data_IF_132259321099
#
_entry.id   IF_132259321099
#
_cell.length_a   1.000
_cell.length_b   1.000
_cell.length_c   1.000
_cell.angle_alpha   90.00
_cell.angle_beta   90.00
_cell.angle_gamma   90.00
#
_symmetry.space_group_name_H-M   'P 1'
#
loop_
_entity.id
_entity.type
_entity.pdbx_description
1 polymer ?
#
# COMPACT_ATOMS: atom_id res chain seq x y z
N UNK A 1 12.30 -3.57 18.28
CA UNK A 1 11.40 -4.18 19.39
C UNK A 1 11.61 -5.83 18.90
N UNK A 2 11.59 -6.62 20.02
CA UNK A 2 11.61 -8.26 19.86
C UNK A 2 9.78 -8.75 19.16
N UNK A 3 9.17 -10.11 18.53
CA UNK A 3 8.39 -10.25 18.14
C UNK A 3 7.54 -10.46 19.17
N UNK A 4 8.08 -10.66 20.56
CA UNK A 4 6.88 -10.46 21.48
C UNK A 4 6.65 -9.67 21.74
N UNK A 5 7.56 -8.17 21.95
CA UNK A 5 6.77 -7.36 22.41
C UNK A 5 5.44 -6.82 21.34
N UNK A 6 5.81 -6.82 19.64
CA UNK A 6 5.06 -6.73 19.22
C UNK A 6 3.65 -7.07 19.37
N UNK A 7 3.94 -8.52 19.92
CA UNK A 7 2.60 -9.14 20.66
C UNK A 7 1.98 -8.88 21.88
N UNK A 8 2.89 -7.82 22.88
CA UNK A 8 2.18 -7.80 24.30
C UNK A 8 0.97 -6.78 23.44
N UNK A 9 -0.16 -6.88 24.41
CA UNK A 9 -1.23 -5.99 24.39
C UNK A 9 -0.70 -4.54 24.66
N UNK A 10 0.14 -4.34 25.96
CA UNK A 10 0.09 -3.26 26.31
C UNK A 10 1.56 -2.49 24.82
N UNK A 11 1.97 -2.91 24.57
CA UNK A 11 3.27 -2.09 23.64
C UNK A 11 2.02 -2.32 21.96
N UNK A 12 0.98 -2.88 22.08
CA UNK A 12 -0.63 -2.67 20.82
C UNK A 12 -0.92 -1.22 20.96
N UNK A 13 -1.54 -1.40 22.70
CA UNK A 13 -2.36 -0.24 23.34
C UNK A 13 -1.71 1.19 23.11
N UNK A 14 -0.42 1.00 23.57
CA UNK A 14 0.39 2.32 23.51
C UNK A 14 0.78 2.37 21.75
N UNK A 15 1.06 1.61 20.91
CA UNK A 15 0.82 2.12 19.59
C UNK A 15 -0.02 2.49 19.04
N UNK A 16 -1.65 2.60 19.72
CA UNK A 16 -2.87 2.78 19.12
C UNK A 16 -2.92 4.37 19.70
N UNK A 17 -2.86 4.78 20.80
CA UNK A 17 -2.41 5.60 21.87
C UNK A 17 -1.98 6.79 21.09
N UNK A 18 -0.34 6.15 20.54
CA UNK A 18 0.19 7.17 19.64
C UNK A 18 -0.59 7.55 18.21
N UNK A 19 -0.99 6.81 17.48
CA UNK A 19 -1.42 7.06 16.59
C UNK A 19 -2.93 7.83 16.72
N UNK A 20 -3.51 7.62 17.55
CA UNK A 20 -4.13 8.65 18.23
C UNK A 20 -4.16 10.22 18.28
N UNK A 21 -2.97 10.22 19.47
CA UNK A 21 -2.00 12.11 19.19
C UNK A 21 -1.89 12.22 17.93
N UNK A 22 -1.37 11.44 17.26
CA UNK A 22 -0.69 11.92 16.07
C UNK A 22 -1.64 12.20 14.96
N UNK A 23 -3.34 11.57 15.04
CA UNK A 23 -4.23 11.82 14.00
C UNK A 23 -4.84 13.36 14.61
N UNK A 24 -4.69 13.33 16.03
CA UNK A 24 -5.35 14.39 16.60
C UNK A 24 -4.39 16.22 16.79
N UNK A 25 -3.17 15.87 16.27
CA UNK A 25 -2.18 16.42 16.19
C UNK A 25 -1.24 16.13 15.72
N UNK A 26 -0.42 16.27 14.06
CA UNK A 26 0.46 15.61 13.40
C UNK A 26 1.69 16.22 14.24
N UNK A 27 2.02 17.43 15.06
CA UNK A 27 3.93 17.57 15.38
C UNK A 27 3.03 17.28 17.51
N UNK A 28 2.25 16.22 17.52
CA UNK A 28 2.56 16.28 18.78
C UNK A 28 3.80 15.25 18.98
N UNK A 29 4.69 15.98 20.70
CA UNK A 29 5.60 15.41 21.16
C UNK A 29 5.00 14.09 21.85
N UNK A 30 5.71 12.98 21.30
CA UNK A 30 5.61 11.89 21.95
C UNK A 30 6.95 11.14 22.45
N UNK A 31 7.59 12.11 22.38
CA UNK A 31 9.15 11.54 23.64
C UNK A 31 8.93 11.16 24.72
N UNK A 32 8.27 12.11 25.37
CA UNK A 32 7.78 11.29 26.82
C UNK A 32 6.96 9.84 27.24
N UNK A 33 6.17 9.77 26.07
CA UNK A 33 5.24 8.87 26.03
C UNK A 33 6.27 7.52 25.68
N UNK A 34 7.04 7.62 25.22
CA UNK A 34 7.85 6.75 24.38
C UNK A 34 9.04 6.58 25.54
N UNK A 35 9.45 7.49 26.15
CA UNK A 35 10.68 7.32 27.33
C UNK A 35 10.16 6.55 28.75
N UNK A 36 8.67 6.51 28.54
CA UNK A 36 7.87 5.70 29.80
C UNK A 36 7.75 4.55 29.32
N UNK A 37 7.30 4.45 27.79
CA UNK A 37 7.37 3.04 27.43
C UNK A 37 8.57 1.86 27.46
N UNK A 38 9.48 2.22 26.88
CA UNK A 38 10.78 2.04 27.04
C UNK A 38 11.21 1.89 28.37
N UNK A 39 10.83 2.47 29.54
CA UNK A 39 10.97 2.22 30.85
C UNK A 39 10.34 0.98 31.35
N UNK A 40 8.55 1.28 31.11
CA UNK A 40 8.04 -0.10 31.27
C UNK A 40 8.61 -1.59 30.73
N UNK A 41 8.49 -1.13 29.56
CA UNK A 41 8.84 -2.79 28.47
C UNK A 41 10.20 -3.12 28.65
N UNK A 42 11.03 -2.17 29.09
CA UNK A 42 12.53 -2.59 28.66
C UNK A 42 13.29 -2.77 27.62
N UNK A 43 12.65 -2.18 26.43
CA UNK A 43 13.32 -2.69 25.44
C UNK A 43 13.51 -1.04 24.51
N UNK A 44 14.46 -0.81 23.57
CA UNK A 44 14.65 0.35 23.04
C UNK A 44 13.19 0.74 22.04
N UNK A 45 12.54 0.95 22.17
CA UNK A 45 11.43 1.83 21.29
C UNK A 45 11.69 3.41 20.53
N UNK A 46 11.56 3.27 19.08
CA UNK A 46 11.64 4.31 18.26
C UNK A 46 10.20 4.62 17.86
N UNK A 47 10.14 5.59 17.31
CA UNK A 47 8.89 5.95 16.11
C UNK A 47 9.62 6.70 15.19
N UNK A 48 9.43 6.10 13.94
CA UNK A 48 10.72 5.68 13.05
C UNK A 48 9.77 6.90 11.72
N UNK A 49 8.97 6.79 11.58
CA UNK A 49 7.84 7.54 10.53
C UNK A 49 6.18 7.05 11.75
N UNK A 50 5.52 8.26 10.53
CA UNK A 50 4.42 8.07 10.65
C UNK A 50 3.45 9.12 9.08
N UNK A 51 1.77 7.94 9.44
CA UNK A 51 1.60 8.48 7.91
C UNK A 51 -0.14 8.63 8.56
N UNK A 52 -0.06 10.03 7.82
CA UNK A 52 -1.83 10.22 7.81
C UNK A 52 -2.25 10.63 6.58
N UNK A 53 -3.50 9.03 6.24
CA UNK A 53 -4.42 9.23 5.33
C UNK A 53 -5.98 10.31 5.24
N UNK A 54 -6.02 11.08 4.53
CA UNK A 54 -7.20 12.09 4.97
C UNK A 54 -8.59 11.31 3.48
N UNK A 55 -9.13 10.93 3.61
CA UNK A 55 -9.64 10.41 2.43
C UNK A 55 -10.52 11.83 1.73
N UNK A 56 -10.41 11.97 0.23
CA UNK A 56 -10.73 12.89 -0.30
C UNK A 56 -12.48 12.85 -0.41
N UNK A 57 -13.23 13.63 -0.61
CA UNK A 57 -14.57 14.18 -0.34
C UNK A 57 -15.45 13.01 0.45
N UNK A 58 -15.24 12.08 -0.94
CA UNK A 58 -16.36 10.60 -0.71
C UNK A 58 -15.16 9.62 -0.72
N UNK A 59 -14.84 9.01 0.40
CA UNK A 59 -13.65 7.90 0.07
C UNK A 59 -13.79 6.97 1.58
N UNK A 60 -13.06 5.95 1.72
CA UNK A 60 -12.97 5.25 2.65
C UNK A 60 -11.09 4.98 2.97
N UNK A 61 -10.96 4.67 3.99
CA UNK A 61 -9.77 4.52 5.00
C UNK A 61 -10.11 2.96 5.55
N UNK A 62 -8.97 1.62 4.64
CA UNK A 62 -9.47 0.43 5.11
C UNK A 62 -7.64 0.43 5.64
N UNK A 63 -7.46 0.02 6.62
CA UNK A 63 -6.43 -0.82 7.35
C UNK A 63 -6.22 -1.81 7.48
N UNK A 64 -5.07 -2.92 7.47
CA UNK A 64 -4.53 -4.09 7.68
C UNK A 64 -3.41 -4.04 8.64
N UNK A 65 -3.40 -4.99 9.29
CA UNK A 65 -1.96 -5.35 10.13
C UNK A 65 -1.39 -6.87 9.94
N UNK A 66 -0.30 -6.91 9.38
CA UNK A 66 -0.35 -8.69 8.83
C UNK A 66 0.16 -9.66 10.45
N UNK A 67 -0.18 -10.73 10.31
CA UNK A 67 0.15 -11.84 11.71
C UNK A 67 1.84 -11.14 12.18
N UNK A 68 2.19 -10.55 13.07
CA UNK A 68 3.36 -10.66 13.75
C UNK A 68 3.68 -8.74 13.61
N UNK A 69 2.87 -8.08 12.74
CA UNK A 69 2.59 -6.83 13.21
C UNK A 69 3.87 -6.02 12.38
N UNK A 70 4.53 -6.89 11.75
CA UNK A 70 5.44 -6.36 11.00
C UNK A 70 5.41 -5.60 9.40
N UNK A 71 3.94 -5.93 9.19
CA UNK A 71 3.63 -5.50 8.02
C UNK A 71 2.28 -4.60 8.12
N UNK A 72 2.28 -3.92 7.95
CA UNK A 72 0.78 -3.21 7.84
C UNK A 72 0.40 -1.92 6.76
N UNK A 73 -0.35 -1.95 6.52
CA UNK A 73 -1.11 -1.08 5.21
C UNK A 73 -1.98 -0.19 6.01
N UNK A 74 -2.20 0.81 4.93
CA UNK A 74 -3.14 2.00 5.00
C UNK A 74 -4.01 2.17 3.17
N UNK A 75 -4.40 2.50 3.18
CA UNK A 75 -5.73 2.14 1.65
C UNK A 75 -6.52 3.20 1.80
N UNK A 76 -6.15 4.06 0.64
CA UNK A 76 -7.21 5.28 0.47
C UNK A 76 -8.29 4.98 -0.53
N UNK A 77 -9.61 3.86 -0.40
CA UNK A 77 -10.83 4.07 -1.60
C UNK A 77 -11.16 5.19 -1.73
N UNK A 78 -12.08 5.62 -3.19
CA UNK A 78 -12.22 6.74 -4.07
C UNK A 78 -13.05 6.38 -4.17
N UNK A 79 -14.63 7.13 -3.83
CA UNK A 79 -16.08 6.76 -4.51
C UNK A 79 -16.77 8.09 -4.72
N UNK A 80 -17.87 7.77 -5.47
CA UNK A 80 -18.06 9.38 -5.62
C UNK A 80 -19.24 9.97 -4.93
N UNK A 81 -19.79 8.88 -3.98
CA UNK A 81 -20.37 9.28 -2.61
C UNK A 81 -20.30 8.56 -1.30
N UNK A 82 -20.65 9.06 -0.06
CA UNK A 82 -20.57 8.40 0.70
C UNK A 82 -21.31 7.01 1.00
N UNK A 83 -22.35 6.79 0.51
CA UNK A 83 -23.23 5.86 0.43
C UNK A 83 -22.34 4.71 -0.21
N UNK A 84 -21.52 5.03 -1.27
CA UNK A 84 -20.96 4.02 -2.06
C UNK A 84 -19.19 3.52 -0.95
N UNK A 85 -19.20 4.69 -0.18
CA UNK A 85 -18.05 4.31 0.87
C UNK A 85 -18.43 3.33 1.83
N UNK A 86 -19.34 3.33 2.25
CA UNK A 86 -19.88 2.79 3.11
C UNK A 86 -20.86 1.81 2.61
N UNK A 87 -20.92 1.21 1.47
CA UNK A 87 -21.11 0.00 1.07
C UNK A 87 -20.12 -1.12 1.31
N UNK A 88 -21.09 -2.07 1.47
CA UNK A 88 -20.30 -3.33 1.83
C UNK A 88 -19.76 -4.12 0.91
N UNK A 89 -19.70 -3.85 -0.44
CA UNK A 89 -18.58 -4.94 -1.37
C UNK A 89 -17.19 -3.37 -1.09
N UNK A 90 -18.09 -2.13 -1.20
CA UNK A 90 -16.42 -1.37 -0.99
C UNK A 90 -15.46 -1.50 0.22
N UNK A 91 -16.46 -2.07 1.36
CA UNK A 91 -15.74 -2.02 2.60
C UNK A 91 -14.90 -3.73 2.23
N UNK A 92 -15.43 -4.85 1.86
CA UNK A 92 -15.15 -6.35 1.44
C UNK A 92 -13.72 -5.69 0.78
N UNK A 93 -13.82 -5.16 -0.46
CA UNK A 93 -12.48 -4.77 -1.30
C UNK A 93 -11.74 -4.12 -0.86
N UNK A 94 -12.14 -3.66 0.10
CA UNK A 94 -10.71 -2.66 0.47
C UNK A 94 -9.71 -3.56 1.50
N UNK A 95 -10.18 -4.51 2.25
CA UNK A 95 -9.31 -5.31 2.89
C UNK A 95 -9.22 -6.29 2.08
N UNK A 96 -9.59 -6.70 1.28
CA UNK A 96 -9.27 -7.54 -0.41
C UNK A 96 -8.09 -7.33 -0.52
N UNK A 97 -7.78 -5.95 -1.15
CA UNK A 97 -6.79 -5.01 -1.38
C UNK A 97 -5.21 -4.96 -0.64
N UNK A 98 -6.34 -4.20 0.80
CA UNK A 98 -4.99 -4.05 1.71
C UNK A 98 -4.43 -5.63 1.64
N UNK A 99 -5.14 -6.94 2.02
CA UNK A 99 -3.77 -8.07 1.98
C UNK A 99 -3.33 -8.35 0.71
N UNK A 100 -4.01 -7.89 -0.47
CA UNK A 100 -3.25 -8.04 -1.66
C UNK A 100 -1.99 -7.13 -1.44
N UNK A 101 -1.75 -5.82 -1.16
CA UNK A 101 -0.57 -5.23 -0.61
C UNK A 101 0.28 -5.67 0.13
N UNK A 102 -0.27 -6.25 1.14
CA UNK A 102 0.78 -6.94 2.29
C UNK A 102 1.52 -7.73 1.74
N UNK A 103 1.19 -8.67 0.54
CA UNK A 103 1.48 -9.87 -0.23
C UNK A 103 2.17 -9.36 -1.20
N UNK A 104 2.22 -8.42 -1.59
CA UNK A 104 2.17 -8.12 -2.69
C UNK A 104 3.92 -6.88 -2.96
N UNK A 105 3.44 -6.13 -2.07
CA UNK A 105 4.51 -5.13 -2.03
C UNK A 105 4.22 -4.43 -3.11
N UNK A 106 3.58 -3.50 -3.58
CA UNK A 106 3.79 -2.71 -4.65
C UNK A 106 4.45 -1.14 -4.61
N UNK A 107 5.02 -0.98 -5.66
CA UNK A 107 6.01 0.41 -5.54
C UNK A 107 5.05 1.51 -5.33
N UNK A 108 4.10 1.84 -5.98
CA UNK A 108 2.57 2.57 -6.63
C UNK A 108 1.69 1.69 -7.09
N UNK A 109 0.80 3.12 -7.28
CA UNK A 109 -1.00 2.96 -7.43
C UNK A 109 -0.74 2.40 -8.68
N UNK A 110 -0.26 3.32 -10.18
CA UNK A 110 -0.46 3.36 -11.24
C UNK A 110 1.09 3.65 -11.76
N UNK A 111 1.16 3.76 -12.92
CA UNK A 111 2.51 3.85 -13.96
C UNK A 111 2.82 4.99 -13.61
N UNK A 112 1.80 6.41 -13.91
CA UNK A 112 2.18 7.38 -13.73
C UNK A 112 2.85 7.79 -12.40
N UNK A 113 2.47 7.12 -11.19
CA UNK A 113 3.09 7.44 -9.86
C UNK A 113 4.21 7.26 -9.86
N UNK A 114 4.87 5.69 -10.58
CA UNK A 114 6.18 5.74 -10.55
C UNK A 114 7.37 6.49 -10.58
N UNK A 115 8.41 6.69 -9.76
CA UNK A 115 9.31 7.44 -9.70
C UNK A 115 10.32 6.91 -11.23
N UNK A 116 10.36 8.45 -12.21
CA UNK A 116 10.96 8.54 -13.04
C UNK A 116 12.34 7.91 -13.33
N UNK A 117 12.91 7.93 -11.83
CA UNK A 117 14.87 7.28 -11.85
C UNK A 117 14.76 5.73 -11.66
N UNK A 118 13.37 5.03 -11.64
CA UNK A 118 13.42 3.42 -11.51
C UNK A 118 12.84 3.33 -12.51
N UNK A 119 12.38 4.22 -13.58
CA UNK A 119 11.24 4.11 -14.69
C UNK A 119 13.06 3.97 -16.29
N UNK A 120 13.60 5.36 -15.54
CA UNK A 120 14.90 5.43 -16.62
C UNK A 120 15.92 3.88 -16.08
N UNK A 121 16.24 3.05 -14.80
CA UNK A 121 16.74 2.31 -14.31
C UNK A 121 16.75 1.50 -15.32
N UNK A 122 15.31 0.91 -15.17
CA UNK A 122 14.54 -0.51 -15.78
C UNK A 122 15.20 -0.68 -17.20
N UNK A 123 14.77 0.82 -18.01
CA UNK A 123 14.84 0.70 -19.05
C UNK A 123 16.39 0.88 -19.94
N UNK A 124 17.44 1.37 -19.36
CA UNK A 124 19.12 0.80 -19.06
C UNK A 124 18.96 -0.46 -18.93
N UNK A 125 18.65 -1.68 -18.09
CA UNK A 125 18.58 -2.67 -17.95
C UNK A 125 18.08 -3.85 -19.67
N UNK A 126 17.08 -3.24 -19.48
CA UNK A 126 16.09 -4.08 -20.41
C UNK A 126 17.04 -2.96 -22.08
N UNK A 127 17.33 -2.32 -22.52
CA UNK A 127 18.63 -1.78 -23.51
C UNK A 127 19.72 -2.65 -23.18
N UNK A 128 20.58 -2.95 -22.39
CA UNK A 128 21.60 -3.86 -22.13
C UNK A 128 21.00 -5.06 -22.37
N UNK A 129 20.01 -5.72 -22.16
CA UNK A 129 19.31 -6.75 -22.59
C UNK A 129 19.29 -7.46 -23.71
N UNK A 130 18.75 -5.90 -24.71
CA UNK A 130 18.36 -6.24 -25.67
C UNK A 130 19.65 -5.81 -26.60
N UNK A 131 20.87 -5.99 -26.24
CA UNK A 131 21.65 -5.72 -27.10
C UNK A 131 22.30 -6.62 -27.91
N UNK A 132 22.76 -6.56 -29.23
CA UNK A 132 23.02 -7.51 -30.53
C UNK A 132 21.48 -8.54 -31.00
N UNK A 133 20.22 -7.75 -30.51
CA UNK A 133 19.22 -7.67 -31.30
C UNK A 133 18.70 -7.05 -32.44
N UNK A 134 18.12 -7.69 -33.75
CA UNK A 134 17.90 -6.44 -34.64
C UNK A 134 17.33 -5.61 -34.38
N UNK A 135 17.68 -4.05 -34.83
CA UNK A 135 17.34 -2.47 -34.62
C UNK A 135 15.41 -2.47 -34.08
N UNK A 136 14.67 -3.93 -35.47
CA UNK A 136 13.40 -3.46 -35.00
C UNK A 136 12.47 -3.97 -33.68
N UNK A 137 13.83 -4.95 -33.33
CA UNK A 137 13.04 -5.85 -32.50
C UNK A 137 13.22 -5.24 -30.71
N UNK A 138 14.72 -4.54 -30.99
CA UNK A 138 14.94 -3.77 -29.68
C UNK A 138 14.06 -3.19 -28.92
N UNK A 139 12.81 -1.67 -29.84
CA UNK A 139 12.19 -0.94 -28.88
C UNK A 139 11.41 -1.96 -28.28
N UNK A 140 10.57 -2.93 -29.46
CA UNK A 140 9.79 -3.84 -28.85
C UNK A 140 10.10 -4.16 -27.75
N UNK A 141 11.34 -5.18 -27.61
CA UNK A 141 11.79 -5.63 -26.05
C UNK A 141 12.04 -5.04 -25.31
N UNK A 142 12.56 -3.93 -25.25
CA UNK A 142 12.50 -2.79 -23.88
C UNK A 142 10.93 -2.40 -23.68
N UNK A 143 10.28 -2.38 -24.35
CA UNK A 143 8.60 -1.76 -23.82
C UNK A 143 7.79 -3.07 -23.33
N UNK A 144 8.04 -4.30 -23.96
CA UNK A 144 7.42 -5.36 -23.22
C UNK A 144 7.98 -5.65 -21.84
N UNK A 145 9.74 -5.41 -21.77
CA UNK A 145 10.20 -5.11 -20.17
C UNK A 145 9.62 -4.32 -19.12
N UNK A 146 9.71 -3.35 -19.63
CA UNK A 146 8.87 -1.89 -18.99
C UNK A 146 7.57 -2.54 -18.73
N UNK A 147 6.64 -3.09 -19.44
CA UNK A 147 5.56 -3.45 -19.37
C UNK A 147 5.33 -4.76 -18.14
N UNK A 148 5.77 -5.57 -18.39
CA UNK A 148 6.34 -6.52 -16.91
C UNK A 148 6.56 -5.93 -15.89
N UNK A 149 7.61 -4.84 -16.04
CA UNK A 149 7.92 -4.21 -14.48
C UNK A 149 6.55 -3.56 -14.03
N UNK A 150 6.10 -2.71 -15.09
CA UNK A 150 4.77 -2.40 -14.80
C UNK A 150 3.62 -3.15 -13.48
N UNK A 151 3.40 -4.14 -14.32
CA UNK A 151 2.41 -5.09 -14.14
C UNK A 151 2.87 -6.44 -12.71
N UNK A 152 4.29 -5.93 -11.96
CA UNK A 152 4.66 -6.21 -10.89
C UNK A 152 5.00 -5.69 -10.00
N UNK A 153 4.96 -3.67 -10.73
CA UNK A 153 5.31 -2.83 -9.66
C UNK A 153 4.17 -1.87 -9.06
N UNK A 154 3.27 -1.80 -10.18
CA UNK A 154 2.04 -1.03 -10.23
C UNK A 154 0.91 -1.83 -9.48
N UNK A 155 0.26 -1.55 -8.44
CA UNK A 155 -0.96 -1.61 -7.79
C UNK A 155 -2.07 -1.99 -8.51
N UNK A 156 -2.63 -0.87 -9.48
CA UNK A 156 -3.51 -1.61 -10.54
C UNK A 156 -3.37 -2.37 -11.33
N UNK A 157 -1.99 -3.11 -11.78
CA UNK A 157 -1.61 -3.38 -12.88
C UNK A 157 -1.02 -5.06 -12.35
N UNK A 158 -0.89 -5.22 -11.13
CA UNK A 158 -0.64 -6.38 -10.53
C UNK A 158 -2.27 -7.30 -10.11
N UNK A 159 -1.89 -8.59 -10.50
CA UNK A 159 -2.87 -10.17 -10.59
C UNK A 159 -3.62 -10.01 -9.56
N UNK A 160 -4.42 -10.18 -9.28
CA UNK A 160 -5.01 -10.12 -7.57
C UNK A 160 -4.72 -11.47 -6.75
N UNK A 161 -4.09 -11.34 -5.96
CA UNK A 161 -3.81 -12.57 -5.39
C UNK A 161 -4.79 -13.81 -4.87
N UNK A 162 -6.36 -13.32 -4.70
CA UNK A 162 -6.75 -14.61 -4.53
C UNK A 162 -7.55 -14.83 -5.95
N UNK A 163 -7.37 -14.11 -7.14
CA UNK A 163 -8.34 -14.57 -8.27
C UNK A 163 -7.00 -13.49 -9.65
N UNK A 164 -5.96 -14.58 -9.50
CA UNK A 164 -4.71 -14.15 -10.45
C UNK A 164 -5.37 -13.69 -12.16
N UNK A 165 -6.21 -14.74 -12.43
CA UNK A 165 -7.05 -14.21 -13.91
C UNK A 165 -7.71 -12.57 -14.01
N UNK A 166 -7.47 -12.03 -13.06
CA UNK A 166 -8.21 -10.53 -13.28
C UNK A 166 -6.69 -9.69 -12.57
N UNK A 167 -6.28 -8.07 -13.01
CA UNK A 167 -5.98 -7.37 -12.05
C UNK A 167 -6.44 -6.61 -11.05
N UNK A 168 -5.68 -6.21 -10.07
CA UNK A 168 -6.56 -4.98 -9.16
C UNK A 168 -7.17 -4.06 -9.88
N UNK A 169 -6.81 -2.93 -11.33
CA UNK A 169 -8.03 -2.53 -11.71
C UNK A 169 -9.55 -3.21 -12.59
N UNK A 170 -8.83 -4.35 -13.09
CA UNK A 170 -10.35 -4.90 -13.43
C UNK A 170 -11.19 -5.37 -12.09
N UNK A 171 -10.56 -5.35 -11.24
CA UNK A 171 -11.70 -6.01 -9.75
C UNK A 171 -12.11 -4.59 -9.35
N UNK A 172 -11.13 -3.06 -9.25
CA UNK A 172 -12.26 -2.28 -8.54
C UNK A 172 -13.40 -1.73 -10.51
N UNK A 173 -13.47 -1.75 -11.08
CA UNK A 173 -14.32 -1.75 -12.80
C UNK A 173 -15.49 -2.92 -11.85
N UNK A 174 -15.20 -4.23 -11.60
CA UNK A 174 -16.57 -4.82 -11.44
C UNK A 174 -16.70 -4.69 -10.16
N UNK A 175 -16.41 -4.44 -9.22
CA UNK A 175 -16.91 -3.94 -7.86
C UNK A 175 -17.67 -2.88 -7.76
N UNK A 176 -16.64 -1.64 -8.55
CA UNK A 176 -17.97 -0.64 -9.12
C UNK A 176 -19.00 -0.54 -9.59
N UNK A 177 -19.33 -1.84 -10.31
CA UNK A 177 -20.56 -1.89 -11.34
C UNK A 177 -21.44 -2.50 -10.05
N UNK A 178 -21.31 -3.40 -9.45
CA UNK A 178 -21.89 -3.64 -8.11
C UNK A 178 -22.68 -2.37 -7.16
N UNK A 179 -21.51 -1.48 -7.13
CA UNK A 179 -21.91 -0.87 -6.30
C UNK A 179 -22.48 0.50 -6.63
N UNK A 180 -22.84 0.56 -7.99
CA UNK A 180 -23.14 1.23 -8.25
C UNK A 180 -22.55 2.57 -9.31
N UNK A 181 -21.19 2.94 -8.65
CA UNK A 181 -20.83 4.11 -8.83
C UNK A 181 -19.09 3.27 -9.50
N UNK A 182 -17.68 4.52 -9.33
CA UNK A 182 -16.92 4.60 -9.26
C UNK A 182 -15.78 4.48 -8.57
N UNK A 183 -14.97 3.34 -8.38
CA UNK A 183 -14.00 3.17 -7.27
C UNK A 183 -12.61 3.09 -7.39
#
# INVERSE_FOLDING_TARGET
ETDFVAKNDEFQAFALELAGDLLENADADLEEKRTEQVARIGENIRISRSERLSPAASGRIESYIHTGAKVGVLLELSTETEAGADHHETISLGKDICMHIAATAPVCVNRENVPEELVAKEREVATAQAEGKPPQAIEKIITGKLDKYFATSCLEEQSFVKNPDITIKDLLAEQGKLVGESL
#
